data_IF_516496879801
#
_entry.id   IF_516496879801
#
_cell.length_a   1.000
_cell.length_b   1.000
_cell.length_c   1.000
_cell.angle_alpha   90.00
_cell.angle_beta   90.00
_cell.angle_gamma   90.00
#
_symmetry.space_group_name_H-M   'P 1'
#
loop_
_entity.id
_entity.type
_entity.pdbx_description
1 polymer ?
#
# COMPACT_ATOMS: atom_id res chain seq x y z
N UNK A 1 12.07 23.80 -6.62
CA UNK A 1 11.38 22.55 -5.69
C UNK A 1 10.74 23.09 -4.68
N UNK A 2 9.05 22.87 -4.42
CA UNK A 2 8.46 23.19 -3.21
C UNK A 2 9.36 22.09 -2.34
N UNK A 3 9.45 22.75 -0.98
CA UNK A 3 10.14 22.06 0.46
C UNK A 3 9.27 21.13 0.57
N UNK A 4 9.38 19.64 0.77
CA UNK A 4 8.29 18.53 0.71
C UNK A 4 8.57 17.50 2.41
N UNK A 5 9.67 18.24 2.96
CA UNK A 5 10.36 17.38 4.18
C UNK A 5 8.84 17.21 5.04
N UNK A 6 8.47 16.67 5.68
CA UNK A 6 7.62 16.72 6.77
C UNK A 6 6.55 16.51 6.59
N UNK A 7 6.08 16.92 5.23
CA UNK A 7 4.37 16.59 4.44
C UNK A 7 3.69 15.54 4.03
N UNK A 8 4.53 14.11 4.82
CA UNK A 8 3.78 12.80 3.87
C UNK A 8 4.07 12.20 5.44
N UNK A 9 2.76 11.68 5.44
CA UNK A 9 2.68 10.08 6.10
C UNK A 9 2.74 8.88 5.88
N UNK A 10 3.25 8.04 6.53
CA UNK A 10 2.85 6.65 5.74
C UNK A 10 2.30 5.55 6.01
N UNK A 11 0.81 5.14 5.68
CA UNK A 11 0.15 3.93 6.17
C UNK A 11 0.71 2.44 5.36
N UNK A 12 1.02 1.77 6.79
CA UNK A 12 1.41 0.48 6.11
C UNK A 12 0.87 -1.06 6.42
N UNK A 13 -0.19 -1.18 5.75
CA UNK A 13 -1.00 -2.34 6.42
C UNK A 13 -0.43 -3.54 6.13
N UNK A 14 -0.01 -4.13 7.53
CA UNK A 14 0.56 -5.59 7.05
C UNK A 14 -0.30 -6.66 7.66
N UNK A 15 -1.67 -6.73 7.94
CA UNK A 15 -2.70 -7.76 8.48
C UNK A 15 -2.52 -8.90 7.84
N UNK A 16 -2.09 -9.03 6.25
CA UNK A 16 -2.31 -10.31 5.64
C UNK A 16 -1.42 -11.50 6.14
N UNK A 17 -2.44 -12.32 6.63
CA UNK A 17 -2.05 -13.95 7.47
C UNK A 17 -1.18 -14.75 6.14
N UNK A 18 -1.41 -14.70 5.15
CA UNK A 18 -0.58 -15.25 3.94
C UNK A 18 -1.38 -16.28 3.71
N UNK A 19 -2.68 -16.58 3.50
CA UNK A 19 -3.36 -18.14 3.78
C UNK A 19 -2.77 -18.58 2.35
N UNK A 20 -2.19 -17.73 1.39
CA UNK A 20 -1.73 -18.29 -0.01
C UNK A 20 -0.40 -18.87 0.30
N UNK A 21 0.22 -18.72 0.92
CA UNK A 21 1.52 -18.67 0.99
C UNK A 21 2.18 -19.85 1.68
N UNK A 22 0.84 -20.77 2.64
CA UNK A 22 0.86 -22.25 3.07
C UNK A 22 1.55 -22.53 4.28
N UNK A 23 2.28 -21.45 5.60
CA UNK A 23 2.73 -20.99 6.85
C UNK A 23 1.85 -20.72 7.48
N UNK A 24 2.20 -20.80 8.90
CA UNK A 24 1.79 -21.11 10.22
C UNK A 24 2.57 -19.16 10.28
N UNK A 25 3.23 -18.49 9.87
CA UNK A 25 3.98 -17.63 10.12
C UNK A 25 3.44 -16.45 9.09
N UNK A 26 3.18 -14.87 9.53
CA UNK A 26 2.52 -14.18 8.26
C UNK A 26 3.35 -14.07 7.54
N UNK A 27 3.08 -13.71 6.27
CA UNK A 27 3.68 -13.89 4.87
C UNK A 27 5.18 -12.22 5.09
N UNK A 28 4.19 -11.38 5.69
CA UNK A 28 5.19 -10.12 5.91
C UNK A 28 6.62 -10.64 7.11
N UNK A 29 6.43 -11.60 7.49
CA UNK A 29 7.57 -12.26 8.54
C UNK A 29 8.29 -13.20 7.99
N UNK A 30 8.13 -13.23 7.07
CA UNK A 30 9.06 -14.45 6.72
C UNK A 30 10.44 -13.64 5.79
N UNK A 31 11.59 -14.34 6.42
CA UNK A 31 12.95 -13.87 5.50
C UNK A 31 13.10 -13.77 3.78
N UNK A 32 13.07 -12.68 3.60
CA UNK A 32 13.48 -12.67 2.39
C UNK A 32 15.19 -12.44 2.31
N UNK A 33 16.44 -13.28 1.68
CA UNK A 33 17.58 -12.56 2.08
C UNK A 33 18.33 -12.43 3.44
N UNK A 34 17.55 -12.58 4.49
CA UNK A 34 17.79 -12.91 5.64
C UNK A 34 16.86 -11.51 5.88
N UNK A 35 16.18 -11.00 6.06
CA UNK A 35 15.67 -9.84 6.38
C UNK A 35 13.94 -9.55 6.49
N UNK A 36 13.47 -9.58 6.96
CA UNK A 36 11.81 -9.99 7.12
C UNK A 36 11.35 -8.28 6.08
N UNK A 37 10.07 -9.25 5.35
CA UNK A 37 9.73 -8.66 4.36
C UNK A 37 9.08 -7.11 4.43
N UNK A 38 8.79 -7.47 5.62
CA UNK A 38 7.91 -5.41 5.49
C UNK A 38 9.18 -4.77 6.05
N UNK A 39 9.66 -5.25 6.64
CA UNK A 39 11.20 -4.10 6.48
C UNK A 39 12.03 -3.86 5.22
N UNK A 40 11.74 -4.31 4.21
CA UNK A 40 12.59 -3.46 2.88
C UNK A 40 11.30 -2.13 2.71
N UNK A 41 10.41 -2.01 2.66
CA UNK A 41 9.42 -1.23 2.37
C UNK A 41 9.23 -0.17 3.27
N UNK A 42 9.29 -0.76 5.05
CA UNK A 42 9.27 -0.08 6.15
C UNK A 42 10.33 0.89 6.13
N UNK A 43 11.79 0.59 6.01
CA UNK A 43 13.09 1.38 5.92
C UNK A 43 12.93 2.12 5.22
N UNK A 44 12.83 1.96 3.97
CA UNK A 44 12.68 3.01 2.88
C UNK A 44 11.58 4.44 2.62
N UNK A 45 10.68 3.96 3.38
CA UNK A 45 9.48 5.01 4.15
C UNK A 45 10.29 5.21 5.00
N UNK A 46 10.57 5.18 6.30
CA UNK A 46 11.74 5.86 7.76
C UNK A 46 13.00 6.71 7.04
N UNK A 47 13.57 6.07 6.31
CA UNK A 47 14.60 6.99 5.53
C UNK A 47 14.83 8.07 4.42
N UNK A 48 12.76 8.36 4.59
CA UNK A 48 12.87 9.13 3.81
C UNK A 48 12.61 11.03 4.46
N UNK A 49 13.41 11.59 4.00
CA UNK A 49 13.21 13.09 4.68
C UNK A 49 11.73 13.60 4.33
N UNK A 50 11.42 13.63 3.24
CA UNK A 50 9.88 13.79 3.42
C UNK A 50 8.66 13.08 3.61
N UNK A 51 9.02 12.39 4.64
CA UNK A 51 8.06 11.31 5.64
C UNK A 51 8.25 11.72 7.27
N UNK A 52 7.23 12.79 7.74
CA UNK A 52 6.97 12.52 8.91
C UNK A 52 6.99 11.71 10.02
N UNK A 53 6.10 10.87 9.43
CA UNK A 53 5.55 9.71 11.06
C UNK A 53 5.43 8.40 9.40
N UNK A 54 5.97 7.30 9.95
CA UNK A 54 5.15 6.11 9.36
C UNK A 54 4.07 5.10 10.20
N UNK A 55 3.00 4.83 10.06
CA UNK A 55 2.20 3.83 11.32
C UNK A 55 2.16 2.74 10.22
N UNK A 56 2.18 1.32 10.83
CA UNK A 56 1.94 0.12 10.35
C UNK A 56 1.77 -0.53 11.33
N UNK A 57 0.29 -0.71 10.32
CA UNK A 57 -1.22 -1.81 10.76
C UNK A 57 -0.88 -3.02 11.11
N UNK A 58 -0.81 -3.92 12.19
CA UNK A 58 -0.25 -5.03 12.25
C UNK A 58 -1.77 -5.97 13.00
N UNK A 59 -1.69 -7.60 12.73
CA UNK A 59 -2.67 -8.04 13.93
C UNK A 59 -2.30 -8.02 14.99
N UNK A 60 -3.36 -8.44 15.75
CA UNK A 60 -3.33 -8.16 17.29
C UNK A 60 -2.28 -8.99 17.83
N UNK A 61 -2.54 -10.01 17.68
CA UNK A 61 -1.91 -11.02 17.95
C UNK A 61 -0.26 -10.82 17.55
N UNK A 62 0.24 -9.99 16.80
CA UNK A 62 1.49 -9.77 16.28
C UNK A 62 2.17 -8.89 17.29
N UNK A 63 1.16 -7.71 17.34
CA UNK A 63 1.92 -5.89 17.81
C UNK A 63 2.87 -6.43 18.47
N UNK A 64 2.47 -7.25 19.93
CA UNK A 64 4.34 -7.07 20.64
C UNK A 64 5.44 -7.61 20.14
N UNK A 65 5.35 -8.40 19.14
CA UNK A 65 6.61 -9.09 18.34
C UNK A 65 6.78 -8.22 17.50
N UNK A 66 6.68 -7.28 16.34
CA UNK A 66 6.18 -5.84 15.66
C UNK A 66 7.20 -4.91 16.86
N UNK A 67 7.08 -4.99 17.69
CA UNK A 67 7.25 -3.90 18.23
C UNK A 67 8.85 -4.17 19.47
N UNK A 68 8.37 -5.28 19.60
CA UNK A 68 10.14 -5.75 19.73
C UNK A 68 11.27 -5.86 19.25
N UNK A 69 10.27 -6.23 18.07
CA UNK A 69 11.51 -6.63 16.62
C UNK A 69 12.41 -5.12 16.15
N UNK A 70 11.31 -4.27 16.02
CA UNK A 70 11.79 -3.02 15.41
C UNK A 70 11.30 -1.99 15.97
N UNK A 71 12.03 -0.82 15.95
CA UNK A 71 11.66 0.63 16.66
C UNK A 71 11.78 1.47 16.16
N UNK A 72 11.67 2.45 15.80
CA UNK A 72 12.40 3.79 15.02
C UNK A 72 11.13 5.16 15.96
N UNK A 73 12.00 6.24 15.64
CA UNK A 73 10.93 7.64 16.01
C UNK A 73 10.02 7.86 15.26
N UNK A 74 10.07 7.35 14.37
CA UNK A 74 9.48 8.11 13.14
C UNK A 74 7.82 7.12 12.51
N UNK A 75 8.53 5.91 13.52
CA UNK A 75 7.32 4.62 13.72
C UNK A 75 6.56 4.56 14.73
N UNK A 76 5.15 4.43 14.66
CA UNK A 76 4.11 3.78 15.23
C UNK A 76 3.04 2.71 15.15
N UNK A 77 2.95 1.74 15.75
CA UNK A 77 2.38 0.08 15.26
C UNK A 77 1.23 0.44 15.99
N UNK A 78 0.18 0.36 15.11
CA UNK A 78 -0.93 -0.04 15.66
C UNK A 78 -2.15 -1.25 15.16
N UNK A 79 -3.32 -2.08 15.73
CA UNK A 79 -4.01 -3.00 15.84
C UNK A 79 -4.29 -2.42 14.31
N UNK A 80 -4.25 -3.12 13.19
CA UNK A 80 -5.45 -3.14 11.87
C UNK A 80 -6.97 -3.81 12.29
N UNK A 81 -7.74 -3.76 11.13
CA UNK A 81 -9.06 -4.40 10.78
C UNK A 81 -9.20 -5.66 10.74
N UNK A 82 -10.42 -5.78 10.20
CA UNK A 82 -10.86 -7.51 9.76
C UNK A 82 -10.68 -7.26 8.30
N UNK A 83 -10.81 -6.10 7.38
CA UNK A 83 -10.45 -5.79 6.17
C UNK A 83 -9.48 -5.42 5.89
N UNK A 84 -8.38 -5.36 4.95
CA UNK A 84 -7.32 -4.03 4.56
C UNK A 84 -7.59 -2.36 4.85
N UNK A 85 -9.14 -2.20 4.16
CA UNK A 85 -9.26 -0.98 4.44
C UNK A 85 -9.33 -0.50 5.56
N UNK A 86 -10.27 -1.36 6.67
CA UNK A 86 -9.97 -1.06 8.29
C UNK A 86 -8.67 -1.38 8.84
N UNK A 87 -7.78 -1.97 8.40
CA UNK A 87 -6.20 -1.24 8.68
C UNK A 87 -5.85 -0.14 8.42
N UNK A 88 -6.09 0.28 6.88
CA UNK A 88 -5.42 1.70 6.71
C UNK A 88 -6.30 2.67 7.77
N UNK A 89 -7.46 2.74 7.99
CA UNK A 89 -8.17 3.81 8.44
C UNK A 89 -7.89 3.63 9.50
N UNK A 90 -7.52 2.97 10.64
CA UNK A 90 -7.05 2.42 11.87
C UNK A 90 -5.79 3.15 11.75
N UNK A 91 -4.50 3.29 10.87
CA UNK A 91 -3.53 3.66 10.59
C UNK A 91 -3.87 5.22 10.01
N UNK A 92 -4.48 6.09 9.05
CA UNK A 92 -5.23 7.19 9.16
C UNK A 92 -5.37 7.82 10.08
N UNK A 93 -6.01 7.54 11.18
CA UNK A 93 -6.84 7.42 12.66
C UNK A 93 -5.65 7.72 13.32
N UNK A 94 -4.53 6.99 13.48
CA UNK A 94 -3.59 6.75 14.20
C UNK A 94 -2.44 7.95 13.90
N UNK A 95 -2.58 8.59 13.02
CA UNK A 95 -1.53 10.15 12.65
C UNK A 95 -2.01 10.87 13.49
N UNK A 96 -0.54 11.57 14.25
CA UNK A 96 -0.45 12.91 14.97
C UNK A 96 0.73 13.72 14.77
N UNK A 97 1.13 13.10 13.18
CA UNK A 97 2.14 14.46 12.52
C UNK A 97 1.36 15.54 12.09
N UNK A 98 1.67 16.46 11.93
CA UNK A 98 1.37 17.69 11.09
C UNK A 98 1.33 17.51 9.32
N UNK A 99 1.75 16.15 9.07
CA UNK A 99 1.47 15.66 7.31
C UNK A 99 0.06 16.08 7.08
N UNK A 100 0.12 17.05 5.87
CA UNK A 100 -1.07 17.00 4.77
C UNK A 100 -1.97 15.63 3.93
N UNK A 101 -0.32 14.90 3.55
CA UNK A 101 -0.62 13.95 3.12
C UNK A 101 -0.25 12.52 3.85
N UNK A 102 -0.98 11.53 2.82
CA UNK A 102 -0.67 10.29 3.72
C UNK A 102 -0.45 9.29 2.44
N UNK A 103 0.37 8.57 2.26
CA UNK A 103 0.74 7.27 1.11
C UNK A 103 0.36 5.82 1.79
N UNK A 104 -0.48 5.48 1.40
CA UNK A 104 -0.52 4.05 1.74
C UNK A 104 -0.14 2.53 0.97
N UNK A 105 0.68 1.66 1.68
CA UNK A 105 1.62 0.55 1.02
C UNK A 105 1.84 -0.28 1.32
N UNK A 106 1.27 -1.60 0.58
CA UNK A 106 1.41 -3.02 0.92
C UNK A 106 3.24 -3.29 1.46
N UNK A 107 2.73 -4.06 2.57
CA UNK A 107 4.06 -4.27 3.62
C UNK A 107 4.49 -5.43 2.28
N UNK A 108 4.03 -6.08 1.32
CA UNK A 108 3.73 -7.15 0.59
C UNK A 108 4.77 -7.03 -0.80
N UNK A 109 4.78 -5.26 -0.86
CA UNK A 109 5.57 -5.08 -2.21
C UNK A 109 7.45 -4.32 -1.38
N UNK A 110 7.90 -5.09 -1.61
CA UNK A 110 9.23 -4.83 -0.71
C UNK A 110 10.36 -3.83 -1.18
N UNK A 111 10.13 -3.73 -2.50
CA UNK A 111 11.30 -3.40 -3.83
C UNK A 111 10.54 -2.08 -3.92
N UNK A 112 10.02 -1.11 -3.32
CA UNK A 112 9.41 0.14 -3.38
C UNK A 112 10.60 1.16 -3.91
N UNK A 113 10.80 1.90 -4.89
CA UNK A 113 11.57 2.47 -4.81
C UNK A 113 11.47 4.25 -4.32
N UNK A 114 12.70 4.90 -3.97
CA UNK A 114 12.73 6.14 -3.30
C UNK A 114 12.21 6.87 -4.36
N UNK A 115 12.25 6.51 -5.78
CA UNK A 115 11.94 7.35 -7.38
C UNK A 115 10.75 7.63 -7.09
N UNK A 116 9.59 5.86 -6.81
CA UNK A 116 8.53 6.21 -7.01
C UNK A 116 7.80 6.72 -6.02
N UNK A 117 8.39 7.40 -4.87
CA UNK A 117 7.74 7.42 -3.66
C UNK A 117 8.06 9.03 -3.86
N UNK A 118 8.87 9.62 -4.40
CA UNK A 118 9.18 11.24 -4.32
C UNK A 118 8.11 11.50 -6.11
N UNK A 119 7.82 11.04 -6.88
CA UNK A 119 6.70 11.09 -8.44
C UNK A 119 5.58 10.97 -7.63
N UNK A 120 5.25 9.49 -6.22
CA UNK A 120 3.89 10.26 -5.92
C UNK A 120 3.79 11.60 -5.06
N UNK A 121 4.58 11.72 -4.05
CA UNK A 121 4.70 13.30 -3.19
C UNK A 121 4.86 14.26 -4.56
N UNK A 122 5.11 14.58 -5.47
CA UNK A 122 4.91 15.32 -6.60
C UNK A 122 3.95 15.47 -6.76
N UNK A 123 3.19 14.63 -7.33
CA UNK A 123 1.31 14.33 -8.07
C UNK A 123 0.46 14.53 -7.21
N UNK A 124 0.91 14.39 -5.53
CA UNK A 124 -0.16 14.73 -4.69
C UNK A 124 -0.05 16.45 -4.53
N UNK A 125 1.15 17.26 -4.56
CA UNK A 125 0.94 18.26 -4.32
C UNK A 125 0.43 18.78 -5.57
N UNK A 126 -0.17 18.59 -7.05
CA UNK A 126 -0.51 18.79 -8.17
C UNK A 126 -1.93 18.70 -8.29
N UNK A 127 -2.29 17.31 -7.94
CA UNK A 127 -3.45 16.78 -8.56
C UNK A 127 -4.22 16.50 -7.23
N UNK A 128 -4.34 16.18 -5.88
CA UNK A 128 -4.65 16.17 -5.02
C UNK A 128 -4.95 14.50 -4.48
N UNK A 129 -4.91 13.24 -5.68
CA UNK A 129 -4.63 11.60 -5.50
C UNK A 129 -4.18 11.10 -6.55
N UNK A 130 -3.36 10.03 -5.91
CA UNK A 130 -2.85 9.29 -7.32
C UNK A 130 -2.95 7.61 -6.46
N UNK A 131 -2.53 7.08 -7.66
CA UNK A 131 -2.33 5.60 -7.27
C UNK A 131 -0.69 5.23 -8.07
N UNK A 132 0.22 4.59 -8.07
CA UNK A 132 0.93 4.02 -8.52
C UNK A 132 0.56 2.32 -9.42
N UNK A 133 1.08 2.72 -10.83
CA UNK A 133 0.21 1.29 -11.70
C UNK A 133 0.99 1.74 -12.71
N UNK A 134 1.08 -0.05 -13.31
CA UNK A 134 1.82 -0.02 -14.26
C UNK A 134 1.12 -0.54 -15.51
N UNK A 135 1.33 -0.55 -16.57
CA UNK A 135 0.60 -0.88 -18.26
C UNK A 135 0.14 -2.44 -17.84
N UNK A 136 -0.80 -3.00 -18.36
CA UNK A 136 -0.46 -4.25 -18.91
C UNK A 136 0.16 -4.67 -20.26
N UNK A 137 1.25 -5.13 -19.88
CA UNK A 137 1.98 -6.19 -21.22
C UNK A 137 1.13 -7.51 -21.96
N UNK A 138 0.13 -8.01 -21.00
CA UNK A 138 -0.10 -9.34 -21.75
C UNK A 138 -2.19 -9.01 -22.39
N UNK A 139 -2.43 -9.73 -23.35
CA UNK A 139 -3.53 -9.48 -23.71
C UNK A 139 -4.47 -9.94 -22.86
N UNK A 140 -5.69 -8.75 -22.72
CA UNK A 140 -6.42 -9.12 -21.36
C UNK A 140 -7.77 -9.81 -21.64
N UNK A 141 -8.16 -10.69 -21.11
CA UNK A 141 -9.27 -11.39 -21.52
C UNK A 141 -10.44 -11.29 -20.36
N UNK A 142 -11.62 -10.95 -20.59
CA UNK A 142 -12.65 -11.12 -19.92
C UNK A 142 -13.28 -12.51 -20.16
N UNK A 143 -13.75 -13.47 -18.94
CA UNK A 143 -13.90 -14.74 -19.19
C UNK A 143 -14.85 -14.89 -18.36
N UNK A 144 -15.92 -16.33 -18.45
CA UNK A 144 -16.81 -16.46 -17.32
C UNK A 144 -16.63 -18.24 -17.60
N UNK A 145 -16.98 -18.96 -16.66
CA UNK A 145 -17.17 -20.40 -16.46
C UNK A 145 -16.25 -20.79 -17.62
N UNK A 146 -15.35 -20.21 -17.38
CA UNK A 146 -13.44 -20.75 -18.58
C UNK A 146 -13.90 -20.59 -20.19
N UNK A 147 -14.87 -19.67 -20.18
CA UNK A 147 -15.08 -19.48 -22.19
C UNK A 147 -14.80 -17.92 -22.13
N UNK A 148 -14.10 -17.43 -23.13
CA UNK A 148 -13.52 -16.57 -23.26
C UNK A 148 -14.78 -15.13 -23.95
N UNK A 149 -15.28 -14.31 -23.28
CA UNK A 149 -15.95 -13.16 -23.73
C UNK A 149 -15.44 -12.09 -24.47
N UNK A 150 -14.49 -11.61 -24.31
CA UNK A 150 -14.62 -10.41 -24.68
C UNK A 150 -12.76 -10.09 -24.65
N UNK A 151 -12.27 -9.44 -25.15
CA UNK A 151 -10.50 -8.84 -25.39
C UNK A 151 -10.84 -7.52 -24.80
N UNK A 152 -10.02 -6.90 -24.31
CA UNK A 152 -9.90 -5.65 -23.45
C UNK A 152 -9.03 -5.08 -24.06
N UNK A 153 -8.71 -3.33 -24.40
CA UNK A 153 -7.87 -3.11 -25.33
C UNK A 153 -6.62 -2.45 -23.72
N UNK A 154 -5.63 -3.37 -23.91
CA UNK A 154 -4.73 -3.55 -23.33
C UNK A 154 -4.00 -1.96 -22.90
N UNK A 155 -4.19 -1.04 -23.77
CA UNK A 155 -3.73 0.19 -23.97
C UNK A 155 -4.47 1.37 -22.82
N UNK A 156 -5.44 0.94 -22.49
CA UNK A 156 -6.50 1.39 -21.43
C UNK A 156 -6.44 0.48 -20.00
N UNK A 157 -5.43 -0.56 -19.85
CA UNK A 157 -5.34 -1.05 -18.78
C UNK A 157 -4.14 -0.80 -18.05
N UNK A 158 -4.50 -0.55 -16.73
CA UNK A 158 -3.48 -0.54 -15.64
C UNK A 158 -3.52 -1.42 -14.49
N UNK A 159 -2.11 -2.17 -14.18
CA UNK A 159 -2.13 -3.12 -12.66
C UNK A 159 -1.59 -2.42 -11.90
N UNK A 160 -2.97 -2.13 -10.84
CA UNK A 160 -2.73 -0.98 -9.38
C UNK A 160 -1.50 -1.78 -8.75
N UNK A 161 -0.85 -0.89 -8.37
CA UNK A 161 0.26 -1.01 -7.23
C UNK A 161 0.19 -0.22 -5.98
N UNK A 162 0.84 -0.28 -5.22
CA UNK A 162 1.42 1.14 -4.19
C UNK A 162 2.23 1.49 -4.20
N UNK A 163 2.67 2.88 -3.96
CA UNK A 163 1.70 3.58 -2.98
C UNK A 163 0.63 4.24 -3.64
N UNK A 164 -0.58 4.04 -3.03
CA UNK A 164 -2.06 4.56 -3.19
C UNK A 164 -1.97 5.90 -2.20
N UNK A 165 -2.15 7.47 -2.52
CA UNK A 165 -2.28 7.91 -2.06
C UNK A 165 -3.18 9.53 -1.86
N UNK A 166 -3.59 10.08 -1.34
CA UNK A 166 -4.51 11.30 -1.09
C UNK A 166 -3.99 12.35 0.30
N UNK A 167 -4.66 13.41 0.64
CA UNK A 167 -4.67 14.21 1.74
C UNK A 167 -5.83 13.32 2.67
N UNK A 168 -4.60 13.65 4.14
CA UNK A 168 -5.21 13.03 5.02
C UNK A 168 -6.66 13.11 5.64
N UNK A 169 -6.88 14.51 5.19
CA UNK A 169 -8.25 15.07 5.66
C UNK A 169 -9.76 14.77 4.37
N UNK A 170 -8.56 14.42 3.37
CA UNK A 170 -10.01 13.71 2.55
C UNK A 170 -10.27 12.47 2.66
N UNK A 171 -9.32 11.39 3.13
CA UNK A 171 -9.44 9.71 3.51
C UNK A 171 -10.00 9.87 4.68
N UNK A 172 -9.98 10.69 5.98
CA UNK A 172 -10.54 10.92 7.12
C UNK A 172 -12.57 11.11 6.60
N UNK A 173 -12.73 11.78 6.22
CA UNK A 173 -13.59 12.37 5.72
C UNK A 173 -14.61 10.96 4.84
N UNK A 174 -14.16 10.49 3.77
CA UNK A 174 -14.58 9.46 2.90
C UNK A 174 -14.58 8.45 4.19
N UNK A 175 -13.88 7.68 4.70
CA UNK A 175 -13.52 6.78 6.10
C UNK A 175 -15.49 7.08 6.96
N UNK A 176 -15.48 8.38 7.43
CA UNK A 176 -16.26 8.84 7.97
C UNK A 176 -18.05 8.49 7.35
N UNK A 177 -17.72 9.04 6.01
CA UNK A 177 -19.14 8.22 5.53
C UNK A 177 -19.34 6.90 5.10
N UNK A 178 -18.26 6.33 4.94
CA UNK A 178 -18.44 5.07 5.05
C UNK A 178 -18.95 4.51 6.10
N UNK A 179 -18.52 4.96 7.57
CA UNK A 179 -18.84 4.22 8.62
C UNK A 179 -20.26 4.87 9.04
N UNK A 180 -20.70 6.00 8.21
CA UNK A 180 -22.30 5.96 8.18
C UNK A 180 -23.12 5.42 7.35
N UNK A 181 -22.67 5.43 6.15
CA UNK A 181 -23.42 4.56 4.83
C UNK A 181 -22.42 3.85 4.85
N UNK A 182 -22.63 2.34 4.38
CA UNK A 182 -21.55 1.22 4.42
C UNK A 182 -21.31 1.43 2.86
N UNK A 183 -20.46 0.92 2.46
CA UNK A 183 -19.99 0.38 0.81
C UNK A 183 -21.28 -0.65 0.73
N UNK A 184 -21.63 -0.64 -0.90
CA UNK A 184 -22.31 -2.25 -1.43
C UNK A 184 -21.36 -3.02 -1.87
N UNK A 185 -19.70 -2.96 -1.99
CA UNK A 185 -18.41 -3.63 -1.97
C UNK A 185 -17.66 -3.58 -1.17
N UNK A 186 -16.71 -4.36 -1.15
CA UNK A 186 -15.57 -4.54 -0.54
C UNK A 186 -14.57 -3.57 -0.73
N UNK A 187 -14.16 -2.49 -0.33
CA UNK A 187 -12.96 -2.17 -0.90
C UNK A 187 -11.49 -2.86 -1.10
N UNK A 188 -11.43 -2.66 -2.56
CA UNK A 188 -9.56 -3.09 -2.24
C UNK A 188 -8.58 -2.90 -2.35
N UNK A 189 -8.68 -1.25 -2.50
CA UNK A 189 -7.46 -0.45 -2.34
C UNK A 189 -7.85 1.08 -1.99
N UNK A 190 -7.18 1.93 -1.38
CA UNK A 190 -7.82 3.30 -1.86
C UNK A 190 -8.01 4.22 -2.67
N UNK A 191 -7.90 3.21 -4.18
CA UNK A 191 -8.50 4.37 -5.21
C UNK A 191 -9.95 3.81 -5.29
N UNK A 192 -10.08 2.38 -5.09
CA UNK A 192 -11.72 2.07 -5.42
C UNK A 192 -12.71 2.82 -4.42
N UNK A 193 -12.02 3.11 -3.14
CA UNK A 193 -12.92 4.12 -2.66
C UNK A 193 -12.95 5.57 -2.74
N UNK A 194 -12.18 6.18 -3.61
CA UNK A 194 -11.83 7.90 -4.00
C UNK A 194 -12.88 8.08 -5.49
N UNK A 195 -12.77 6.53 -6.15
CA UNK A 195 -13.50 6.74 -7.26
C UNK A 195 -14.87 6.42 -7.26
N UNK A 196 -15.61 5.71 -6.32
CA UNK A 196 -16.94 5.54 -5.98
C UNK A 196 -17.11 6.94 -4.85
N UNK A 197 -16.33 7.74 -4.73
CA UNK A 197 -16.83 9.34 -3.90
C UNK A 197 -17.11 10.24 -4.80
N UNK A 198 -16.44 9.57 -6.11
CA UNK A 198 -16.35 10.61 -7.15
C UNK A 198 -14.48 11.22 -7.52
N UNK A 199 -14.05 11.21 -6.75
CA UNK A 199 -12.50 11.53 -6.74
C UNK A 199 -11.54 11.35 -7.71
N UNK A 200 -11.46 12.07 -8.07
CA UNK A 200 -10.25 11.52 -9.72
C UNK A 200 -8.89 11.13 -8.68
N UNK A 201 -8.73 10.02 -9.33
CA UNK A 201 -7.34 9.47 -8.90
C UNK A 201 -6.17 9.54 -10.13
N UNK A 202 -4.98 9.83 -10.43
CA UNK A 202 -4.08 9.88 -11.26
C UNK A 202 -3.12 9.25 -11.11
N UNK A 203 -2.49 8.55 -12.17
CA UNK A 203 -1.75 7.30 -11.77
C UNK A 203 -0.43 7.81 -12.24
N UNK A 204 0.55 7.49 -11.05
CA UNK A 204 1.81 7.60 -10.98
C UNK A 204 2.61 6.08 -11.59
N UNK A 205 4.17 6.04 -12.70
CA UNK A 205 4.23 5.44 -13.57
C UNK A 205 5.18 4.01 -12.22
N UNK A 206 4.30 3.37 -11.93
CA UNK A 206 4.94 1.68 -11.41
C UNK A 206 6.28 0.75 -12.35
N UNK A 207 6.73 -0.34 -11.96
CA UNK A 207 7.65 -0.84 -12.60
C UNK A 207 7.43 -1.88 -11.56
N UNK A 208 8.23 -3.24 -12.58
CA UNK A 208 8.03 -4.47 -12.35
C UNK A 208 8.75 -5.04 -10.98
N UNK A 209 9.76 -3.99 -10.63
CA UNK A 209 10.55 -4.48 -9.44
C UNK A 209 9.06 -3.84 -8.21
N UNK A 210 8.47 -3.12 -7.89
CA UNK A 210 7.31 -2.88 -6.93
C UNK A 210 5.90 -4.23 -7.08
N UNK A 211 6.18 -4.81 -7.25
CA UNK A 211 5.41 -6.18 -7.88
C UNK A 211 5.30 -6.70 -6.31
N UNK A 212 4.02 -7.31 -6.12
CA UNK A 212 3.53 -7.73 -4.29
C UNK A 212 3.88 -8.79 -4.81
N UNK A 213 4.20 -9.42 -3.42
CA UNK A 213 5.08 -11.15 -2.94
C UNK A 213 3.17 -11.41 -2.47
N UNK A 214 3.00 -12.74 -3.02
CA UNK A 214 1.79 -13.40 -3.49
C UNK A 214 1.50 -14.14 -3.16
N UNK A 215 2.55 -14.94 -3.87
CA UNK A 215 2.84 -16.59 -3.38
C UNK A 215 4.33 -17.14 -3.36
N UNK A 216 4.05 -18.50 -3.40
CA UNK A 216 5.58 -18.84 -3.39
C UNK A 216 6.76 -18.55 -4.24
N UNK A 217 6.06 -18.93 -5.60
CA UNK A 217 7.00 -18.57 -6.83
C UNK A 217 7.56 -17.37 -6.86
N UNK A 218 6.13 -16.00 -6.49
CA UNK A 218 7.06 -14.89 -6.07
C UNK A 218 8.27 -14.33 -5.03
N UNK A 219 7.94 -15.38 -4.35
CA UNK A 219 9.35 -15.15 -2.88
C UNK A 219 10.32 -16.17 -3.97
N UNK A 220 10.50 -16.68 -4.21
CA UNK A 220 11.53 -17.61 -4.93
C UNK A 220 12.47 -16.28 -5.80
N UNK A 221 11.18 -15.49 -6.60
CA UNK A 221 11.94 -14.64 -7.95
C UNK A 221 12.37 -13.47 -6.80
N UNK A 222 11.53 -13.05 -5.51
CA UNK A 222 12.16 -11.90 -4.92
C UNK A 222 13.55 -12.50 -4.17
N UNK A 223 13.36 -13.53 -3.63
CA UNK A 223 15.04 -13.92 -3.12
C UNK A 223 16.01 -13.65 -3.84
N UNK A 224 16.16 -14.14 -5.27
CA UNK A 224 17.26 -13.79 -6.39
C UNK A 224 17.22 -12.40 -6.23
N UNK A 225 16.83 -10.98 -5.91
CA UNK A 225 16.79 -9.74 -6.06
C UNK A 225 17.64 -9.53 -5.05
N UNK A 226 17.77 -10.40 -3.71
CA UNK A 226 18.88 -10.10 -2.94
C UNK A 226 19.82 -10.51 -2.34
N UNK A 227 20.43 -11.04 -3.30
CA UNK A 227 21.43 -11.48 -3.43
C UNK A 227 22.69 -10.77 -4.12
#
# INVERSE_FOLDING_TARGET
>A
MQNLNGRFAAVLPAGGLGKRMGGNIPKQLMLLGGKPVYRYSLETFLEMEESAEVVMAVPADWKDHFEKEFSHPKLKIVIGGAERWQSVENGVNALTSSAEFVLVHDVARPFVSKEIIRDVCETLITKGSCLVAKPAVDTIKIAADGKVQKTIDRNTVWMAQTPQAASIALLKKLYGRIAAEPLNFTPTDEASILEYFGENVYIVKGNVANDKLTTPEDFEIFASRTR
#
